data_IF_412507219921
#
_entry.id   IF_412507219921
#
_cell.length_a   1.000
_cell.length_b   1.000
_cell.length_c   1.000
_cell.angle_alpha   90.00
_cell.angle_beta   90.00
_cell.angle_gamma   90.00
#
_symmetry.space_group_name_H-M   'P 1'
#
loop_
_entity.id
_entity.type
_entity.pdbx_description
1 polymer ?
#
# COMPACT_ATOMS: atom_id res chain seq x y z
N UNK A 1 -39.40 -8.79 11.20
CA UNK A 1 -39.80 -8.34 11.98
C UNK A 1 -38.19 -8.95 12.25
N UNK A 2 -38.36 -9.53 13.13
CA UNK A 2 -36.65 -10.54 13.60
C UNK A 2 -35.90 -10.30 12.45
N UNK A 3 -36.08 -11.04 11.11
CA UNK A 3 -34.84 -10.74 10.29
C UNK A 3 -34.10 -9.59 10.19
N UNK A 4 -35.28 -8.63 10.02
CA UNK A 4 -34.86 -6.95 10.31
C UNK A 4 -34.00 -6.52 11.28
N UNK A 5 -34.64 -6.77 12.50
CA UNK A 5 -33.59 -6.46 13.78
C UNK A 5 -32.29 -6.99 13.79
N UNK A 6 -31.82 -8.31 12.86
CA UNK A 6 -30.68 -9.13 13.13
C UNK A 6 -30.02 -8.46 12.12
N UNK A 7 -30.18 -8.15 10.92
CA UNK A 7 -29.56 -7.15 9.92
C UNK A 7 -29.47 -6.14 10.64
N UNK A 8 -29.55 -4.99 11.17
CA UNK A 8 -30.13 -3.78 12.06
C UNK A 8 -28.37 -4.08 13.05
N UNK A 9 -28.62 -4.89 13.48
CA UNK A 9 -27.45 -5.26 14.73
C UNK A 9 -26.11 -5.51 13.95
N UNK A 10 -26.45 -6.59 13.61
CA UNK A 10 -25.47 -6.93 12.36
C UNK A 10 -24.57 -5.46 11.56
N UNK A 11 -25.29 -4.64 10.93
CA UNK A 11 -24.93 -3.21 10.21
C UNK A 11 -23.96 -2.17 11.59
N UNK A 12 -24.77 -2.39 12.88
CA UNK A 12 -23.88 -1.54 13.99
C UNK A 12 -23.10 -2.04 14.62
N UNK A 13 -22.93 -3.28 14.89
CA UNK A 13 -21.51 -4.15 15.05
C UNK A 13 -20.55 -3.83 13.78
N UNK A 14 -20.69 -3.85 12.81
CA UNK A 14 -19.99 -3.46 11.32
C UNK A 14 -19.59 -2.34 11.73
N UNK A 15 -20.51 -0.95 11.91
CA UNK A 15 -20.40 0.30 11.85
C UNK A 15 -18.92 0.35 13.50
N UNK A 16 -19.28 -0.13 14.06
CA UNK A 16 -18.13 0.01 15.65
C UNK A 16 -17.58 -0.53 15.00
N UNK A 17 -16.93 -1.80 14.56
CA UNK A 17 -16.08 -2.64 13.88
C UNK A 17 -14.88 -1.66 13.17
N UNK A 18 -15.49 -0.59 11.98
CA UNK A 18 -15.11 -0.04 11.38
C UNK A 18 -14.78 1.45 11.78
N UNK A 19 -14.99 1.84 12.93
CA UNK A 19 -14.91 2.70 13.73
C UNK A 19 -13.68 3.01 14.62
N UNK A 20 -13.40 1.60 15.11
CA UNK A 20 -12.40 0.89 15.99
C UNK A 20 -11.05 0.96 14.84
N UNK A 21 -11.42 0.17 14.18
CA UNK A 21 -10.23 0.68 12.81
C UNK A 21 -9.62 1.65 12.51
N UNK A 22 -10.29 2.89 12.28
CA UNK A 22 -10.24 3.83 12.13
C UNK A 22 -9.56 4.48 13.19
N UNK A 23 -10.37 4.68 13.95
CA UNK A 23 -9.44 5.12 15.97
C UNK A 23 -7.70 4.52 15.63
N UNK A 24 -7.59 3.23 15.34
CA UNK A 24 -6.60 2.55 15.48
C UNK A 24 -5.87 3.35 14.36
N UNK A 25 -5.93 3.35 13.35
CA UNK A 25 -5.08 4.01 12.40
C UNK A 25 -5.08 5.90 12.43
N UNK A 26 -5.72 5.90 13.25
CA UNK A 26 -5.37 7.54 13.89
C UNK A 26 -4.30 7.17 15.14
N UNK A 27 -3.97 6.58 15.49
CA UNK A 27 -3.00 5.96 16.66
C UNK A 27 -3.92 6.37 18.31
N UNK A 28 -5.49 6.49 18.08
CA UNK A 28 -6.12 6.62 18.84
C UNK A 28 -7.38 5.37 20.08
N UNK A 29 -6.88 5.69 21.24
CA UNK A 29 -7.57 4.36 21.76
C UNK A 29 -9.06 3.93 21.13
N UNK A 30 -9.60 3.06 20.59
CA UNK A 30 -10.35 2.06 20.03
C UNK A 30 -12.01 2.45 20.77
N UNK A 31 -12.37 3.40 21.10
CA UNK A 31 -13.34 3.46 21.79
C UNK A 31 -14.68 3.53 20.88
N UNK A 32 -14.71 3.72 19.41
CA UNK A 32 -15.71 3.27 18.21
C UNK A 32 -16.67 5.31 19.13
N UNK A 33 -16.14 5.81 19.38
CA UNK A 33 -16.66 7.67 19.76
C UNK A 33 -16.23 8.10 18.36
N UNK A 34 -15.64 8.08 17.73
CA UNK A 34 -15.45 9.07 16.68
C UNK A 34 -16.80 9.32 15.94
N UNK A 35 -16.98 10.56 15.32
CA UNK A 35 -17.86 11.12 14.75
C UNK A 35 -17.54 11.69 13.32
N UNK A 36 -18.66 10.74 12.67
CA UNK A 36 -18.15 10.10 10.86
C UNK A 36 -19.54 11.13 10.33
N UNK A 37 -19.26 11.43 9.30
CA UNK A 37 -20.82 11.70 8.25
C UNK A 37 -21.35 10.63 8.03
N UNK A 38 -22.49 10.58 8.20
CA UNK A 38 -23.65 9.80 7.63
C UNK A 38 -23.64 9.27 6.49
N UNK A 39 -23.22 10.48 5.52
CA UNK A 39 -23.45 10.64 4.02
C UNK A 39 -22.18 9.91 3.39
N UNK A 40 -22.21 9.17 2.27
CA UNK A 40 -20.78 9.21 1.25
C UNK A 40 -20.67 10.33 0.44
N UNK A 41 -18.99 11.20 0.79
CA UNK A 41 -18.92 12.27 -0.12
C UNK A 41 -19.23 12.04 -1.61
N UNK A 42 -19.10 12.82 -2.51
CA UNK A 42 -19.03 13.14 -3.49
C UNK A 42 -18.14 12.79 -4.72
N UNK A 43 -17.96 11.91 -5.39
CA UNK A 43 -17.07 11.04 -6.05
C UNK A 43 -15.78 12.06 -6.39
N UNK A 44 -14.91 12.31 -6.19
CA UNK A 44 -13.64 13.41 -6.84
C UNK A 44 -13.68 13.10 -8.09
N UNK A 45 -13.08 14.47 -8.75
CA UNK A 45 -12.71 13.80 -10.56
C UNK A 45 -11.79 12.59 -10.47
N UNK A 46 -11.50 12.37 -11.54
CA UNK A 46 -10.48 10.92 -11.67
C UNK A 46 -9.30 12.25 -11.74
N UNK A 47 -8.07 11.96 -11.07
CA UNK A 47 -6.43 12.60 -11.46
C UNK A 47 -6.21 12.69 -12.83
N UNK A 48 -5.69 13.65 -13.30
CA UNK A 48 -5.45 13.20 -14.77
C UNK A 48 -4.12 12.28 -14.85
N UNK A 49 -4.45 11.28 -15.84
CA UNK A 49 -3.40 10.66 -16.11
C UNK A 49 -1.78 11.20 -16.72
N UNK A 50 -0.87 11.05 -15.54
CA UNK A 50 0.28 11.63 -16.46
C UNK A 50 1.06 10.55 -17.13
N UNK A 51 1.81 10.99 -17.98
CA UNK A 51 2.78 10.46 -18.38
C UNK A 51 3.18 9.05 -17.87
N UNK A 52 3.46 7.71 -18.51
CA UNK A 52 3.70 6.84 -17.93
C UNK A 52 5.37 6.65 -17.26
N UNK A 53 5.91 7.41 -17.68
CA UNK A 53 6.98 8.22 -17.27
C UNK A 53 7.49 8.83 -15.97
N UNK A 54 6.26 9.45 -15.57
CA UNK A 54 5.95 9.83 -14.01
C UNK A 54 5.79 9.27 -13.10
N UNK A 55 5.02 8.13 -13.53
CA UNK A 55 4.56 6.62 -12.26
C UNK A 55 6.15 6.25 -12.07
N UNK A 56 7.05 6.17 -12.78
CA UNK A 56 8.56 5.47 -12.62
C UNK A 56 9.37 6.51 -10.93
N UNK A 57 9.13 7.85 -11.58
CA UNK A 57 9.61 8.77 -10.33
C UNK A 57 8.72 8.76 -8.99
N UNK A 58 7.54 8.50 -9.38
CA UNK A 58 6.59 9.17 -8.08
C UNK A 58 6.45 7.82 -7.48
N UNK A 59 6.33 6.05 -7.72
CA UNK A 59 5.59 5.35 -6.86
C UNK A 59 6.90 4.97 -6.14
N UNK A 60 6.93 4.63 -5.01
CA UNK A 60 7.73 4.54 -3.63
C UNK A 60 8.32 2.90 -3.78
N UNK A 61 7.23 2.43 -4.78
CA UNK A 61 7.89 0.58 -4.80
C UNK A 61 9.17 0.68 -6.27
N UNK A 62 8.72 1.45 -7.05
CA UNK A 62 9.98 1.56 -8.25
C UNK A 62 11.04 2.83 -7.61
N UNK A 63 10.84 3.77 -7.23
CA UNK A 63 12.27 4.04 -6.71
C UNK A 63 12.91 3.36 -5.48
N UNK A 64 12.44 2.30 -4.43
CA UNK A 64 12.86 1.74 -4.37
C UNK A 64 13.76 0.62 -4.92
N UNK A 65 13.05 0.12 -5.83
CA UNK A 65 13.67 -1.18 -7.02
C UNK A 65 14.68 -0.40 -7.67
N UNK A 66 14.84 0.31 -7.89
CA UNK A 66 15.64 1.28 -8.76
C UNK A 66 17.23 1.87 -7.92
N UNK A 67 16.93 1.98 -6.47
CA UNK A 67 18.14 1.91 -5.10
C UNK A 67 18.21 0.54 -5.23
N UNK A 68 17.55 -0.70 -5.23
CA UNK A 68 18.42 -1.85 -5.36
C UNK A 68 19.13 -2.31 -6.38
N UNK A 69 18.80 -1.77 -7.48
CA UNK A 69 20.06 -1.63 -8.65
C UNK A 69 21.48 -1.25 -8.55
N UNK A 70 20.97 -0.07 -7.96
CA UNK A 70 22.32 0.66 -7.73
C UNK A 70 23.16 0.32 -6.38
N UNK A 71 22.47 -0.56 -5.43
CA UNK A 71 22.96 -1.28 -4.33
C UNK A 71 23.72 -2.73 -4.81
N UNK A 72 23.31 -3.24 -6.11
CA UNK A 72 24.01 -4.52 -6.67
C UNK A 72 25.10 -3.92 -7.24
N UNK A 73 25.03 -3.05 -7.95
CA UNK A 73 25.95 -2.26 -8.99
C UNK A 73 26.78 -2.35 -8.11
N UNK A 74 26.89 -1.43 -6.91
CA UNK A 74 28.14 -0.97 -5.73
C UNK A 74 28.35 -2.26 -5.30
N UNK A 75 27.73 -3.57 -4.96
CA UNK A 75 28.02 -4.50 -4.63
C UNK A 75 29.50 -5.81 -5.59
N UNK A 76 28.61 -5.79 -6.98
CA UNK A 76 29.58 -6.01 -8.08
C UNK A 76 31.00 -5.05 -7.96
N UNK A 77 31.40 -4.11 -7.91
CA UNK A 77 32.49 -2.97 -7.82
C UNK A 77 33.49 -3.60 -6.38
N UNK A 78 32.57 -3.63 -4.88
CA UNK A 78 33.30 -4.29 -3.79
C UNK A 78 33.63 -5.60 -4.18
N UNK A 79 33.06 -6.28 -4.90
CA UNK A 79 33.51 -7.73 -5.09
C UNK A 79 35.02 -7.63 -6.29
N UNK A 80 34.89 -6.87 -6.86
CA UNK A 80 36.37 -6.16 -7.61
C UNK A 80 36.92 -5.94 -6.90
N UNK A 81 37.00 -4.82 -6.19
CA UNK A 81 37.82 -4.35 -5.45
C UNK A 81 38.66 -5.59 -4.27
N UNK A 82 37.59 -6.39 -3.99
CA UNK A 82 38.13 -7.29 -2.89
C UNK A 82 39.41 -8.23 -3.56
N UNK A 83 39.13 -7.69 -4.74
CA UNK A 83 40.67 -8.91 -5.61
C UNK A 83 42.03 -7.81 -5.78
N UNK A 84 41.93 -6.69 -5.38
CA UNK A 84 43.32 -6.02 -5.18
C UNK A 84 43.86 -5.84 -3.89
N UNK A 85 45.20 -5.49 -3.69
CA UNK A 85 45.63 -5.44 -2.24
C UNK A 85 44.95 -4.52 -1.41
N UNK A 86 45.03 -4.57 -0.36
CA UNK A 86 43.99 -3.86 0.45
C UNK A 86 45.24 -3.33 1.84
N UNK A 87 45.03 -2.38 1.95
CA UNK A 87 45.73 -1.52 3.13
C UNK A 87 45.37 -1.05 3.96
N UNK A 88 45.77 -1.25 5.00
CA UNK A 88 45.10 -0.78 6.67
C UNK A 88 46.36 -0.35 7.45
N UNK A 89 45.62 0.61 7.97
CA UNK A 89 46.23 1.58 9.04
C UNK A 89 46.07 1.21 10.66
N UNK A 90 46.70 0.70 11.78
CA UNK A 90 45.80 0.67 12.79
C UNK A 90 46.73 1.40 13.70
N UNK A 91 46.11 2.54 14.38
CA UNK A 91 46.57 3.08 15.75
C UNK A 91 45.89 2.50 16.65
N UNK A 92 47.02 2.58 17.98
CA UNK A 92 46.09 2.91 19.01
C UNK A 92 47.19 3.47 20.12
N UNK A 93 46.09 4.05 21.03
CA UNK A 93 46.54 5.02 22.21
C UNK A 93 46.22 4.43 23.65
N UNK A 94 46.47 4.03 24.12
CA UNK A 94 46.04 3.68 25.20
C UNK A 94 47.07 3.82 26.98
N UNK A 95 46.85 3.47 28.05
CA UNK A 95 47.58 3.54 29.29
C UNK A 95 47.70 1.96 29.89
N UNK A 96 48.74 1.48 30.65
CA UNK A 96 48.90 -0.10 31.11
C UNK A 96 49.62 0.73 32.37
N UNK A 97 48.79 0.10 32.90
CA UNK A 97 49.56 0.17 34.56
C UNK A 97 49.19 -1.33 35.33
N UNK A 98 50.06 -1.53 36.24
CA UNK A 98 49.86 -2.27 37.36
C UNK A 98 48.99 -1.55 38.42
N UNK A 99 48.62 -0.50 38.65
CA UNK A 99 48.30 -0.27 39.68
C UNK A 99 47.04 0.84 38.85
N UNK A 100 45.63 1.00 39.42
CA UNK A 100 45.02 1.26 38.73
C UNK A 100 44.61 3.36 38.83
N UNK A 101 45.61 3.51 39.83
CA UNK A 101 45.62 5.37 40.18
C UNK A 101 46.57 5.50 39.15
N UNK A 102 47.50 4.50 38.85
CA UNK A 102 48.44 5.12 37.55
C UNK A 102 48.00 5.06 36.82
N UNK A 103 47.07 4.67 36.37
CA UNK A 103 46.62 4.58 35.03
C UNK A 103 46.90 5.25 33.76
N UNK A 104 46.07 6.75 34.63
CA UNK A 104 46.02 7.94 33.85
C UNK A 104 47.06 8.44 34.07
N UNK A 105 48.61 8.62 34.20
CA UNK A 105 49.56 9.27 34.81
C UNK A 105 50.44 9.04 32.99
N UNK A 106 50.35 10.40 32.67
CA UNK A 106 51.11 10.56 31.28
C UNK A 106 52.18 9.59 30.85
N UNK A 107 53.50 9.07 32.21
CA UNK A 107 54.29 8.45 32.04
C UNK A 107 54.03 6.60 31.34
N UNK A 108 52.47 6.45 31.86
CA UNK A 108 52.02 5.05 31.68
C UNK A 108 51.60 5.04 29.86
N UNK A 109 51.28 6.05 29.56
CA UNK A 109 50.58 6.28 27.91
C UNK A 109 51.56 5.75 26.82
N UNK A 110 51.26 4.29 26.01
CA UNK A 110 51.55 3.74 25.52
C UNK A 110 50.73 3.86 23.55
N UNK A 111 51.72 4.25 22.86
CA UNK A 111 50.94 4.75 21.60
C UNK A 111 51.24 3.84 20.33
N UNK A 112 50.77 2.72 19.77
CA UNK A 112 51.34 2.17 18.45
C UNK A 112 50.81 2.61 17.01
N UNK A 113 51.25 2.73 15.66
CA UNK A 113 50.91 2.89 14.76
C UNK A 113 51.59 1.95 13.82
N UNK A 114 50.50 0.65 13.18
CA UNK A 114 50.82 -0.03 12.33
C UNK A 114 50.16 -0.04 10.95
N UNK A 115 51.04 -0.74 9.76
CA UNK A 115 50.34 -0.25 8.78
C UNK A 115 50.91 -1.73 7.90
N UNK A 116 49.48 -2.66 7.60
CA UNK A 116 49.48 -4.13 6.76
C UNK A 116 49.41 -4.28 5.40
N UNK A 117 49.96 -4.24 4.31
CA UNK A 117 49.57 -4.72 2.79
C UNK A 117 49.01 -6.06 2.61
N UNK A 118 48.34 -6.78 2.28
CA UNK A 118 47.47 -7.72 2.19
C UNK A 118 46.95 -7.90 0.45
N UNK A 119 47.65 -8.93 -0.17
CA UNK A 119 47.47 -8.87 -1.33
C UNK A 119 47.25 -11.01 -1.68
N UNK A 120 46.09 -10.69 -2.14
CA UNK A 120 45.42 -12.45 -2.36
C UNK A 120 46.09 -12.64 -3.56
N UNK A 121 46.99 -13.75 -3.89
CA UNK A 121 47.90 -14.19 -4.66
C UNK A 121 46.66 -15.06 -5.54
N UNK A 122 46.60 -16.27 -4.90
CA UNK A 122 46.05 -17.90 -5.10
C UNK A 122 44.38 -17.97 -3.81
N UNK A 123 43.48 -18.26 -4.37
CA UNK A 123 42.57 -18.37 -3.51
C UNK A 123 41.45 -19.39 -4.05
N UNK A 124 41.55 -19.73 -5.06
CA UNK A 124 41.38 -21.47 -6.09
C UNK A 124 40.17 -20.33 -6.60
N UNK A 125 39.86 -19.46 -6.93
CA UNK A 125 38.93 -18.73 -7.83
C UNK A 125 37.54 -18.43 -6.50
N UNK A 126 37.37 -18.64 -5.73
CA UNK A 126 36.63 -17.65 -4.47
C UNK A 126 36.16 -16.52 -4.78
N UNK A 127 36.89 -15.71 -5.19
CA UNK A 127 36.92 -14.15 -5.10
C UNK A 127 36.12 -13.60 -6.34
N UNK A 128 36.52 -14.82 -7.74
CA UNK A 128 36.05 -14.96 -9.30
C UNK A 128 34.94 -14.73 -9.05
N UNK A 129 34.06 -15.95 -7.99
CA UNK A 129 33.02 -16.80 -8.34
C UNK A 129 32.25 -15.83 -7.33
N UNK A 130 32.93 -14.78 -6.19
CA UNK A 130 31.86 -13.75 -5.46
C UNK A 130 31.63 -12.54 -6.95
N UNK A 131 32.61 -12.14 -7.82
CA UNK A 131 32.14 -11.16 -8.67
C UNK A 131 31.10 -12.16 -9.68
N UNK A 132 30.99 -13.39 -9.91
CA UNK A 132 29.94 -13.63 -10.95
C UNK A 132 28.72 -14.00 -10.14
N UNK A 133 28.88 -14.06 -8.58
CA UNK A 133 27.51 -14.16 -8.11
C UNK A 133 27.10 -12.49 -7.49
N UNK A 134 28.06 -11.80 -7.60
CA UNK A 134 27.25 -10.50 -7.88
C UNK A 134 27.21 -9.52 -9.06
N UNK A 135 27.76 -10.30 -10.38
CA UNK A 135 26.80 -9.83 -11.03
C UNK A 135 25.39 -10.27 -11.37
N UNK A 136 25.11 -12.19 -10.81
CA UNK A 136 23.70 -12.59 -11.69
C UNK A 136 23.16 -12.25 -10.71
N UNK A 137 23.60 -11.72 -9.11
CA UNK A 137 22.44 -10.69 -8.36
C UNK A 137 21.67 -9.18 -8.75
N UNK A 138 23.30 -8.44 -9.63
CA UNK A 138 22.46 -7.46 -10.17
C UNK A 138 22.07 -7.45 -11.31
N UNK A 139 21.98 -8.71 -12.58
CA UNK A 139 20.95 -9.13 -13.52
C UNK A 139 19.30 -9.31 -12.83
N UNK A 140 19.44 -9.90 -11.72
CA UNK A 140 18.31 -10.39 -10.90
C UNK A 140 17.79 -9.00 -10.72
N UNK A 141 18.40 -7.77 -9.65
CA UNK A 141 18.00 -6.71 -9.74
C UNK A 141 17.42 -5.84 -10.39
N UNK A 142 18.02 -6.11 -11.95
CA UNK A 142 17.14 -5.32 -13.45
C UNK A 142 16.13 -5.41 -13.59
N UNK A 143 16.06 -7.11 -13.72
CA UNK A 143 14.65 -8.18 -13.74
C UNK A 143 13.59 -7.68 -12.73
N UNK A 144 13.96 -7.98 -11.64
CA UNK A 144 13.20 -7.01 -10.50
C UNK A 144 12.21 -5.83 -10.85
N UNK A 145 13.06 -5.16 -11.06
CA UNK A 145 12.52 -3.44 -11.48
C UNK A 145 11.65 -3.77 -12.91
N UNK A 146 12.10 -4.64 -13.46
CA UNK A 146 11.19 -4.07 -14.90
C UNK A 146 10.42 -5.23 -14.19
N UNK A 147 9.80 -6.06 -13.84
CA UNK A 147 8.64 -6.78 -13.13
C UNK A 147 8.36 -5.93 -12.50
N UNK A 148 8.56 -5.36 -11.58
CA UNK A 148 7.51 -4.10 -10.85
C UNK A 148 6.83 -2.96 -11.76
N UNK A 149 7.90 -2.74 -12.63
CA UNK A 149 7.12 -1.49 -13.63
C UNK A 149 6.14 -1.97 -14.16
N UNK A 150 6.03 -3.19 -15.06
CA UNK A 150 5.44 -3.67 -15.52
C UNK A 150 3.88 -3.93 -14.74
N UNK A 151 4.08 -4.41 -13.93
CA UNK A 151 2.95 -4.23 -12.53
C UNK A 151 2.60 -3.28 -11.96
N UNK A 152 3.27 -2.42 -12.01
CA UNK A 152 3.04 -0.66 -11.67
C UNK A 152 1.92 -0.09 -12.94
N UNK A 153 2.59 -0.64 -14.22
CA UNK A 153 1.44 0.21 -15.29
C UNK A 153 0.09 -0.78 -15.54
N UNK A 154 0.26 -2.26 -15.40
CA UNK A 154 -0.85 -3.30 -15.17
C UNK A 154 -1.67 -2.32 -13.93
N UNK A 155 -1.31 -2.20 -12.73
CA UNK A 155 -2.70 -1.60 -11.53
C UNK A 155 -2.95 -0.40 -11.92
N UNK A 156 -2.16 0.56 -13.12
CA UNK A 156 -2.81 1.96 -13.45
C UNK A 156 -4.17 1.25 -14.08
N UNK A 157 -3.83 0.98 -15.47
CA UNK A 157 -4.73 0.49 -16.51
C UNK A 157 -5.76 -0.18 -15.71
N UNK A 158 -5.84 -1.29 -15.08
CA UNK A 158 -6.67 -1.76 -14.48
C UNK A 158 -7.54 -0.83 -13.53
N UNK A 159 -6.93 -0.17 -12.62
CA UNK A 159 -7.47 0.96 -12.07
C UNK A 159 -8.26 1.78 -12.66
N UNK A 160 -8.27 2.00 -13.62
CA UNK A 160 -8.93 3.01 -14.79
C UNK A 160 -10.26 2.40 -15.41
N UNK A 161 -9.81 1.06 -15.95
CA UNK A 161 -10.91 0.33 -16.63
C UNK A 161 -12.15 -0.25 -15.54
N UNK A 162 -11.62 -0.26 -15.05
CA UNK A 162 -12.77 -0.85 -13.44
C UNK A 162 -13.33 0.74 -12.93
N UNK A 163 -12.72 1.70 -12.69
CA UNK A 163 -13.44 2.87 -12.55
C UNK A 163 -14.47 3.02 -13.74
N UNK A 164 -14.44 3.08 -15.26
CA UNK A 164 -15.12 3.18 -16.29
C UNK A 164 -16.53 1.99 -15.73
N UNK A 165 -15.95 0.83 -15.64
CA UNK A 165 -16.96 -0.22 -15.65
C UNK A 165 -17.63 0.22 -14.29
N UNK A 166 -16.95 0.89 -13.33
CA UNK A 166 -18.09 0.88 -11.76
C UNK A 166 -19.34 1.81 -12.76
N UNK A 167 -18.53 3.23 -13.43
CA UNK A 167 -19.50 4.45 -13.66
C UNK A 167 -20.83 4.25 -14.33
N UNK A 168 -20.28 3.06 -15.27
CA UNK A 168 -21.61 2.10 -16.40
C UNK A 168 -22.51 1.35 -15.04
N UNK A 169 -22.01 0.75 -14.46
CA UNK A 169 -22.55 0.29 -13.31
C UNK A 169 -23.39 1.19 -12.81
N UNK A 170 -23.16 2.03 -12.04
CA UNK A 170 -23.86 2.97 -11.23
C UNK A 170 -24.84 3.34 -11.66
N UNK A 171 -24.80 3.98 -13.50
CA UNK A 171 -25.82 4.68 -14.06
C UNK A 171 -26.59 3.97 -13.96
N UNK A 172 -26.59 1.92 -14.54
CA UNK A 172 -27.87 1.31 -14.72
C UNK A 172 -28.81 0.84 -13.49
N UNK A 173 -27.52 1.15 -12.26
CA UNK A 173 -28.34 0.70 -10.77
C UNK A 173 -29.04 1.95 -10.14
N UNK A 174 -28.47 3.72 -10.79
CA UNK A 174 -29.50 4.71 -10.19
C UNK A 174 -30.79 4.67 -11.34
N UNK A 175 -30.86 4.03 -12.55
CA UNK A 175 -32.02 3.70 -13.17
C UNK A 175 -33.06 3.51 -12.44
N UNK A 176 -32.42 1.42 -12.28
CA UNK A 176 -32.86 1.21 -11.53
C UNK A 176 -33.78 1.08 -10.34
N UNK A 177 -32.92 1.94 -9.74
CA UNK A 177 -33.32 2.48 -8.33
C UNK A 177 -34.76 2.99 -8.68
N UNK A 178 -34.43 4.20 -9.46
CA UNK A 178 -35.21 5.50 -10.40
C UNK A 178 -36.81 4.72 -10.74
N UNK A 179 -36.89 3.76 -11.36
CA UNK A 179 -38.11 2.61 -11.79
C UNK A 179 -38.76 1.88 -10.50
N UNK A 180 -37.91 1.33 -9.51
CA UNK A 180 -38.27 0.82 -8.12
C UNK A 180 -39.03 1.83 -7.37
N UNK A 181 -38.58 3.11 -7.37
CA UNK A 181 -38.89 3.93 -6.61
C UNK A 181 -40.74 4.15 -7.12
N UNK A 182 -40.68 4.46 -8.50
CA UNK A 182 -42.13 4.57 -9.18
C UNK A 182 -42.70 3.34 -8.94
N UNK A 183 -42.15 2.19 -8.94
CA UNK A 183 -43.41 0.92 -8.30
C UNK A 183 -43.86 1.35 -7.11
N UNK A 184 -42.87 1.44 -6.19
CA UNK A 184 -43.49 1.67 -5.09
C UNK A 184 -44.39 2.33 -4.65
N UNK A 185 -44.50 3.82 -5.07
CA UNK A 185 -45.30 4.73 -5.16
C UNK A 185 -46.74 4.09 -5.75
N UNK A 186 -47.06 3.68 -6.76
CA UNK A 186 -47.80 3.19 -7.25
C UNK A 186 -48.27 1.91 -6.93
N UNK A 187 -47.74 1.45 -6.24
CA UNK A 187 -48.27 0.31 -5.15
C UNK A 187 -48.95 0.88 -3.73
N UNK A 188 -48.13 1.59 -3.53
CA UNK A 188 -49.14 2.45 -2.56
C UNK A 188 -50.46 3.39 -2.52
N UNK A 189 -50.72 3.67 -3.84
CA UNK A 189 -51.53 4.19 -4.11
C UNK A 189 -52.89 3.05 -4.14
N UNK A 190 -52.48 2.32 -4.59
CA UNK A 190 -53.30 0.93 -4.78
C UNK A 190 -53.43 0.11 -3.34
N UNK A 191 -52.63 0.11 -2.82
CA UNK A 191 -53.26 -0.25 -1.83
C UNK A 191 -53.87 0.38 -0.81
N UNK A 192 -53.76 1.80 -0.61
CA UNK A 192 -54.62 2.98 -0.07
C UNK A 192 -56.15 2.51 -0.52
N UNK A 193 -56.28 2.46 -1.69
CA UNK A 193 -57.62 2.32 -2.31
C UNK A 193 -57.86 0.85 -2.37
N UNK A 194 -57.21 -0.07 -1.27
CA UNK A 194 -57.74 -1.28 -1.27
C UNK A 194 -57.72 -2.02 -2.45
N UNK A 195 -57.23 -1.52 -3.78
CA UNK A 195 -56.72 -2.53 -5.23
C UNK A 195 -55.77 -3.45 -5.64
N UNK A 196 -54.97 -3.61 -4.03
CA UNK A 196 -53.78 -4.23 -3.80
C UNK A 196 -53.59 -4.90 -2.74
N UNK A 197 -53.36 -6.01 -2.39
CA UNK A 197 -53.03 -6.47 -1.19
C UNK A 197 -51.52 -5.94 -0.12
N UNK A 198 -51.59 -6.35 0.61
CA UNK A 198 -50.64 -5.84 1.87
C UNK A 198 -49.31 -6.56 1.35
N UNK A 199 -49.28 -7.68 1.02
CA UNK A 199 -48.29 -8.62 -0.02
C UNK A 199 -47.20 -8.07 -0.80
N UNK A 200 -48.44 -7.67 -1.81
CA UNK A 200 -47.83 -6.74 -3.07
C UNK A 200 -47.06 -5.80 -2.63
N UNK A 201 -47.52 -5.08 -1.96
CA UNK A 201 -46.98 -3.76 -1.45
C UNK A 201 -45.75 -3.70 -0.59
N UNK A 202 -45.55 -4.21 0.19
CA UNK A 202 -44.61 -5.48 1.13
C UNK A 202 -43.16 -6.25 -0.15
N UNK A 203 -43.58 -6.91 -1.40
CA UNK A 203 -42.76 -7.39 -2.38
C UNK A 203 -41.70 -6.15 -2.47
N UNK A 204 -42.60 -4.67 -3.27
CA UNK A 204 -42.73 -4.33 -3.86
C UNK A 204 -41.71 -3.23 -3.06
N UNK A 205 -41.49 -3.09 -2.00
CA UNK A 205 -40.84 -2.14 -0.81
C UNK A 205 -40.19 -2.99 -0.53
N UNK A 206 -39.86 -4.43 -0.82
CA UNK A 206 -38.55 -4.63 -0.64
C UNK A 206 -37.38 -4.75 -1.90
N UNK A 207 -37.69 -4.58 -3.05
CA UNK A 207 -37.29 -3.94 -4.12
C UNK A 207 -36.48 -3.25 -4.18
N UNK A 208 -37.55 -2.06 -3.73
CA UNK A 208 -36.78 -0.73 -3.65
C UNK A 208 -35.84 -0.56 -2.66
N UNK A 209 -35.97 -0.96 -1.49
CA UNK A 209 -34.81 -1.16 -0.31
C UNK A 209 -33.78 -1.91 -0.96
N UNK A 210 -33.78 -2.75 -1.56
CA UNK A 210 -32.51 -3.60 -2.51
C UNK A 210 -31.86 -2.91 -3.32
N UNK A 211 -32.66 -2.54 -4.51
CA UNK A 211 -31.82 -1.23 -5.31
C UNK A 211 -31.24 -0.01 -4.57
N UNK A 212 -32.04 0.45 -3.58
CA UNK A 212 -31.06 1.43 -2.83
C UNK A 212 -29.78 0.75 -2.06
N UNK A 213 -29.54 -0.35 -1.69
CA UNK A 213 -28.90 -0.94 -1.11
C UNK A 213 -27.45 -1.25 -1.82
N UNK A 214 -28.23 -1.68 -3.09
CA UNK A 214 -27.03 -1.69 -4.15
C UNK A 214 -26.54 -0.87 -5.06
N UNK A 215 -27.08 0.95 -5.21
CA UNK A 215 -26.52 1.70 -5.78
C UNK A 215 -25.81 2.60 -4.12
N UNK A 216 -25.81 2.44 -2.96
CA UNK A 216 -25.08 2.77 -1.80
C UNK A 216 -23.44 2.22 -2.30
N UNK A 217 -24.16 0.74 -2.19
CA UNK A 217 -22.50 -0.29 -2.10
C UNK A 217 -21.87 0.06 -3.39
N UNK A 218 -22.49 -0.01 -4.54
CA UNK A 218 -22.00 0.42 -6.06
C UNK A 218 -21.21 1.91 -5.69
N UNK A 219 -22.20 2.99 -4.49
CA UNK A 219 -20.94 4.39 -4.81
C UNK A 219 -20.08 4.01 -3.65
N UNK A 220 -20.22 3.13 -2.55
CA UNK A 220 -18.51 3.50 -2.06
C UNK A 220 -17.57 2.32 -2.70
N UNK A 221 -18.02 1.28 -3.81
CA UNK A 221 -17.24 0.39 -4.28
C UNK A 221 -16.80 1.84 -5.60
N UNK A 222 -17.04 2.72 -5.99
CA UNK A 222 -16.58 3.64 -6.63
C UNK A 222 -15.28 4.73 -5.79
N UNK A 223 -16.29 5.06 -4.28
CA UNK A 223 -15.15 5.60 -3.76
C UNK A 223 -13.83 5.03 -3.47
N UNK A 224 -13.72 3.37 -3.26
CA UNK A 224 -12.74 2.85 -3.14
C UNK A 224 -11.73 2.44 -4.11
N UNK A 225 -12.53 2.36 -5.18
CA UNK A 225 -11.57 2.58 -6.83
C UNK A 225 -10.92 4.01 -6.66
N UNK A 226 -11.72 4.51 -6.41
CA UNK A 226 -10.87 5.80 -6.44
C UNK A 226 -9.56 6.32 -5.57
N UNK A 227 -9.47 6.12 -4.45
CA UNK A 227 -8.53 5.91 -3.65
C UNK A 227 -7.21 4.79 -4.45
N UNK A 228 -8.24 3.71 -5.00
CA UNK A 228 -6.84 2.22 -5.31
C UNK A 228 -5.78 3.03 -6.33
N UNK A 229 -6.93 4.06 -7.26
CA UNK A 229 -6.40 4.81 -8.62
C UNK A 229 -5.25 5.72 -7.97
N UNK A 230 -5.57 6.29 -7.30
CA UNK A 230 -4.89 7.60 -6.52
C UNK A 230 -3.32 6.52 -5.64
N UNK A 231 -3.73 5.55 -5.01
CA UNK A 231 -2.46 4.61 -4.92
C UNK A 231 -1.54 4.50 -6.05
N UNK A 232 -2.25 3.59 -6.78
CA UNK A 232 -1.78 3.00 -8.20
C UNK A 232 -0.88 4.27 -9.05
N UNK A 233 -1.08 5.17 -8.80
CA UNK A 233 -0.36 6.59 -9.36
C UNK A 233 0.84 6.98 -8.94
N UNK A 234 0.56 6.57 -7.83
CA UNK A 234 1.67 7.32 -6.51
C UNK A 234 1.48 7.76 -5.24
N UNK A 235 0.29 8.37 -5.11
CA UNK A 235 -0.21 8.18 -3.49
C UNK A 235 -0.33 9.91 -3.67
N UNK A 236 0.21 11.29 -4.27
CA UNK A 236 0.42 12.16 -4.32
C UNK A 236 -0.37 13.47 -4.92
N UNK A 237 -1.91 13.66 -4.89
CA UNK A 237 -2.61 14.09 -5.89
C UNK A 237 -3.61 15.59 -4.68
#
# INVERSE_FOLDING_TARGET
MAVARERNQALINSKSTGLRSLELLLGRYPSADLVVRQALPALPAPPPAGAPAELLERRPDLVAAERKIAAAFNAVETAKAARLPSLSLTGNLGGASSDLSNLLNPANVAWSLGTSLLAPLIDGGRRLEAVNSANADQQAAIAQYADAALNAFGDVENSLEQGEGLAIRLSALKESEAQARKAYAIAEILHKEGESSLLDLLTVQQRLITAQSSVTSMERASLQQRVGLNLALGGSW
#
